data_IF_379974219227
#
_entry.id   IF_379974219227
#
_cell.length_a   1.000
_cell.length_b   1.000
_cell.length_c   1.000
_cell.angle_alpha   90.00
_cell.angle_beta   90.00
_cell.angle_gamma   90.00
#
_symmetry.space_group_name_H-M   'P 1'
#
loop_
_entity.id
_entity.type
_entity.pdbx_description
1 polymer ?
#
# COMPACT_ATOMS: atom_id res chain seq x y z
N UNK A 1 -4.09 26.91 -16.31
CA UNK A 1 -3.52 25.86 -17.40
C UNK A 1 -3.47 24.97 -16.68
N UNK A 2 -4.05 24.09 -17.80
CA UNK A 2 -5.17 22.84 -17.82
C UNK A 2 -4.85 21.90 -16.95
N UNK A 3 -5.55 21.35 -16.09
CA UNK A 3 -5.48 20.55 -14.94
C UNK A 3 -6.32 18.89 -15.48
N UNK A 4 -6.35 18.62 -17.07
CA UNK A 4 -7.05 17.95 -17.86
C UNK A 4 -6.46 16.85 -18.19
N UNK A 5 -5.11 16.63 -18.02
CA UNK A 5 -4.40 15.81 -18.79
C UNK A 5 -4.54 14.51 -17.45
N UNK A 6 -4.75 13.38 -18.51
CA UNK A 6 -5.27 12.24 -17.76
C UNK A 6 -3.89 11.28 -17.42
N UNK A 7 -3.92 10.79 -16.17
CA UNK A 7 -2.85 9.71 -15.64
C UNK A 7 -2.44 8.91 -16.38
N UNK A 8 -2.62 8.74 -17.62
CA UNK A 8 -2.69 7.78 -18.81
C UNK A 8 -1.79 8.30 -19.46
N UNK A 9 -2.15 9.57 -19.69
CA UNK A 9 -1.47 10.20 -21.20
C UNK A 9 0.15 10.59 -20.39
N UNK A 10 0.10 11.32 -19.07
CA UNK A 10 0.97 11.55 -18.33
C UNK A 10 2.01 10.56 -18.31
N UNK A 11 1.16 9.30 -17.83
CA UNK A 11 2.70 8.21 -17.91
C UNK A 11 3.07 7.63 -19.11
N UNK A 12 2.62 7.39 -20.10
CA UNK A 12 2.54 7.32 -21.19
C UNK A 12 3.88 8.34 -22.07
N UNK A 13 3.44 9.43 -21.82
CA UNK A 13 4.59 10.44 -22.30
C UNK A 13 6.04 9.83 -21.45
N UNK A 14 6.05 9.87 -19.98
CA UNK A 14 7.27 8.88 -19.31
C UNK A 14 7.78 8.23 -19.66
N UNK A 15 7.13 7.27 -20.35
CA UNK A 15 7.64 6.15 -20.46
C UNK A 15 7.99 5.93 -21.99
N UNK A 16 7.20 6.16 -23.02
CA UNK A 16 7.57 6.18 -24.48
C UNK A 16 8.82 7.02 -24.71
N UNK A 17 8.44 8.83 -24.01
CA UNK A 17 8.83 10.16 -24.74
C UNK A 17 9.49 10.29 -23.97
N UNK A 18 10.30 10.09 -22.89
CA UNK A 18 11.36 10.16 -22.04
C UNK A 18 11.16 11.88 -21.49
N UNK A 19 10.12 11.98 -21.67
CA UNK A 19 9.64 13.52 -21.25
C UNK A 19 9.56 13.91 -19.23
N UNK A 20 10.55 14.81 -19.54
CA UNK A 20 10.95 15.29 -17.54
C UNK A 20 9.29 16.16 -17.44
N UNK A 21 8.77 16.77 -18.40
CA UNK A 21 7.81 17.83 -18.21
C UNK A 21 6.77 17.30 -17.44
N UNK A 22 6.12 15.70 -18.15
CA UNK A 22 5.18 14.90 -17.80
C UNK A 22 6.19 13.84 -16.67
N UNK A 23 6.70 13.74 -16.68
CA UNK A 23 6.81 13.43 -15.25
C UNK A 23 6.83 14.16 -13.84
N UNK A 24 7.29 15.59 -13.73
CA UNK A 24 6.87 16.40 -12.79
C UNK A 24 5.74 16.57 -12.98
N UNK A 25 4.92 16.74 -13.73
CA UNK A 25 2.97 16.96 -13.41
C UNK A 25 2.94 15.33 -12.90
N UNK A 26 3.06 14.60 -13.18
CA UNK A 26 2.90 13.37 -12.68
C UNK A 26 3.20 12.74 -11.74
N UNK A 27 4.41 13.53 -11.02
CA UNK A 27 4.91 13.30 -9.34
C UNK A 27 3.62 14.69 -8.92
N UNK A 28 4.08 15.61 -8.85
CA UNK A 28 3.12 16.50 -8.55
C UNK A 28 1.49 16.21 -8.10
N UNK A 29 1.13 15.53 -8.98
CA UNK A 29 -0.50 15.09 -8.81
C UNK A 29 -0.64 13.70 -8.18
N UNK A 30 0.56 12.76 -8.26
CA UNK A 30 0.36 11.87 -7.62
C UNK A 30 1.10 11.53 -6.22
N UNK A 31 2.24 12.20 -5.95
CA UNK A 31 2.86 12.35 -4.57
C UNK A 31 2.50 12.57 -3.43
N UNK A 32 1.28 13.43 -3.20
CA UNK A 32 0.75 13.73 -2.35
C UNK A 32 -0.37 13.03 -1.59
N UNK A 33 -1.28 11.85 -2.45
CA UNK A 33 -2.09 10.69 -2.49
C UNK A 33 -1.76 9.78 -2.20
N UNK A 34 -0.17 9.18 -2.58
CA UNK A 34 0.69 8.49 -2.55
C UNK A 34 1.54 8.30 -1.16
N UNK A 35 1.67 10.19 -0.46
CA UNK A 35 2.85 9.80 0.14
C UNK A 35 1.61 9.29 1.75
N UNK A 36 0.16 9.81 1.35
CA UNK A 36 -1.09 9.67 2.89
C UNK A 36 -1.26 8.00 2.51
N UNK A 37 -1.26 7.85 1.61
CA UNK A 37 -1.31 6.14 1.40
C UNK A 37 -0.60 5.27 1.74
N UNK A 38 1.06 5.48 1.67
CA UNK A 38 2.26 5.00 2.54
C UNK A 38 2.38 5.17 3.94
N UNK A 39 1.70 6.35 4.42
CA UNK A 39 1.91 6.91 5.71
C UNK A 39 0.84 6.19 7.01
N UNK A 40 -0.42 5.37 6.32
CA UNK A 40 -1.12 4.52 6.53
C UNK A 40 -0.60 2.93 6.75
N UNK A 41 0.23 2.86 5.73
CA UNK A 41 0.95 1.30 5.94
C UNK A 41 2.42 1.32 7.14
N UNK A 42 3.28 2.50 6.87
CA UNK A 42 4.36 2.72 7.35
C UNK A 42 4.55 3.26 8.97
N UNK A 43 3.36 3.99 9.04
CA UNK A 43 2.80 4.72 10.40
C UNK A 43 3.91 5.69 10.74
N UNK A 44 4.64 6.03 9.67
CA UNK A 44 5.69 7.38 9.74
C UNK A 44 5.90 8.06 8.78
N UNK A 45 5.56 9.51 8.66
CA UNK A 45 5.19 10.37 7.65
C UNK A 45 6.76 10.32 6.76
N UNK A 46 7.82 10.68 7.65
CA UNK A 46 8.80 11.19 6.79
C UNK A 46 9.59 9.08 5.82
N UNK A 47 9.45 8.49 6.42
CA UNK A 47 9.53 7.72 5.79
C UNK A 47 8.88 7.07 4.91
N UNK A 48 7.59 7.88 4.83
CA UNK A 48 6.32 6.88 3.31
C UNK A 48 6.67 7.90 2.58
N UNK A 49 7.19 9.57 2.95
CA UNK A 49 7.81 10.52 2.14
C UNK A 49 9.36 9.82 1.10
N UNK A 50 9.90 9.47 2.06
CA UNK A 50 11.02 9.06 1.91
C UNK A 50 10.66 7.35 0.38
N UNK A 51 10.01 6.63 0.75
CA UNK A 51 9.64 5.34 0.17
C UNK A 51 9.11 5.79 -1.48
N UNK A 52 7.87 6.92 -1.19
CA UNK A 52 7.10 7.47 -2.54
C UNK A 52 8.25 7.68 -3.47
N UNK A 53 9.20 8.63 -2.92
CA UNK A 53 10.21 9.25 -3.66
C UNK A 53 10.80 8.47 -4.10
N UNK A 54 11.72 7.16 -3.79
CA UNK A 54 12.32 5.90 -4.42
C UNK A 54 11.54 4.93 -5.67
N UNK A 55 10.08 5.33 -4.78
CA UNK A 55 9.25 4.53 -6.30
C UNK A 55 9.23 5.63 -7.28
N UNK A 56 8.81 6.93 -7.65
CA UNK A 56 9.30 7.49 -8.42
C UNK A 56 10.29 7.40 -9.27
N UNK A 57 11.66 7.65 -8.45
CA UNK A 57 12.83 7.64 -9.29
C UNK A 57 13.28 6.03 -9.58
N UNK A 58 12.44 5.63 -9.14
CA UNK A 58 12.95 3.60 -9.92
C UNK A 58 11.98 3.97 -10.75
N UNK A 59 11.03 4.62 -10.86
CA UNK A 59 10.10 4.63 -12.64
C UNK A 59 10.89 5.10 -13.39
N UNK A 60 11.44 6.71 -13.36
CA UNK A 60 12.07 7.58 -13.98
C UNK A 60 13.36 6.61 -14.58
N UNK A 61 13.65 6.08 -14.00
CA UNK A 61 15.12 4.90 -13.65
C UNK A 61 14.87 3.68 -15.09
N UNK A 62 13.94 3.05 -14.71
CA UNK A 62 13.59 1.79 -15.49
C UNK A 62 12.63 2.10 -16.61
N UNK A 63 11.96 3.98 -16.77
CA UNK A 63 11.00 3.90 -17.99
C UNK A 63 10.93 2.89 -18.82
N UNK A 64 11.82 3.17 -19.82
CA UNK A 64 11.91 2.19 -20.77
C UNK A 64 12.05 0.95 -20.56
N UNK A 65 11.47 0.04 -19.78
CA UNK A 65 11.11 -1.24 -19.58
C UNK A 65 9.89 -1.36 -18.85
N UNK A 66 9.00 -0.62 -18.44
CA UNK A 66 8.05 -0.42 -17.66
C UNK A 66 7.33 -0.58 -18.53
N UNK A 67 6.04 -1.41 -18.62
CA UNK A 67 4.63 -1.57 -19.43
C UNK A 67 3.43 -1.44 -18.36
N UNK A 68 3.18 -0.25 -18.53
CA UNK A 68 1.64 -0.09 -17.30
C UNK A 68 0.30 -0.24 -18.39
N UNK A 69 -0.55 -0.54 -17.82
CA UNK A 69 -2.09 -0.67 -18.14
C UNK A 69 -2.76 0.24 -17.44
N UNK A 70 -2.73 0.38 -16.46
CA UNK A 70 -3.17 1.10 -15.15
C UNK A 70 -2.18 2.09 -14.59
N UNK A 71 -2.13 3.48 -14.66
CA UNK A 71 -0.61 4.01 -13.94
C UNK A 71 -1.50 4.04 -12.22
N UNK A 72 -2.40 4.43 -12.28
CA UNK A 72 -2.90 4.53 -11.17
C UNK A 72 -2.62 3.59 -10.27
N UNK A 73 -3.48 2.47 -10.48
CA UNK A 73 -2.92 0.77 -10.09
C UNK A 73 -1.32 0.46 -10.01
N UNK A 74 -0.54 0.83 -10.63
CA UNK A 74 0.78 0.31 -10.70
C UNK A 74 1.76 1.56 -9.54
N UNK A 75 1.11 2.53 -9.38
CA UNK A 75 1.83 3.75 -8.71
C UNK A 75 1.35 3.47 -6.89
N UNK A 76 0.29 2.79 -6.94
CA UNK A 76 -0.56 2.24 -5.46
C UNK A 76 0.47 0.93 -5.09
N UNK A 77 0.64 -0.07 -6.06
CA UNK A 77 1.20 -1.04 -5.72
C UNK A 77 2.49 -1.12 -5.65
N UNK A 78 3.06 -0.57 -6.49
CA UNK A 78 5.07 -0.34 -6.17
C UNK A 78 4.98 0.80 -4.90
N UNK A 79 4.35 1.93 -4.57
CA UNK A 79 4.18 2.25 -2.86
C UNK A 79 3.98 0.88 -1.99
N UNK A 80 2.77 0.52 -1.99
CA UNK A 80 2.34 -0.67 -1.40
C UNK A 80 3.66 -1.41 -0.53
N UNK A 81 4.16 -1.83 -2.29
CA UNK A 81 5.00 -2.84 -1.93
C UNK A 81 6.19 -2.98 -1.26
N UNK A 82 6.74 -1.66 -1.57
CA UNK A 82 8.13 -0.55 -0.77
C UNK A 82 7.64 -0.15 0.43
N UNK A 83 6.33 -0.35 0.91
CA UNK A 83 6.16 0.31 2.64
C UNK A 83 6.07 -1.16 3.04
N UNK A 84 5.93 -2.13 2.34
CA UNK A 84 5.57 -3.57 3.03
C UNK A 84 7.09 -4.06 2.93
N UNK A 85 8.08 -3.91 2.27
CA UNK A 85 9.72 -4.13 2.11
C UNK A 85 10.13 -3.09 3.19
N UNK A 86 10.10 -1.97 3.69
CA UNK A 86 10.70 -1.77 4.61
C UNK A 86 10.10 -2.07 5.54
N UNK A 87 8.76 -2.21 5.84
CA UNK A 87 8.29 -2.90 7.68
C UNK A 87 8.76 -4.34 7.62
N UNK A 88 9.26 -5.50 6.79
CA UNK A 88 9.82 -6.69 6.70
C UNK A 88 11.35 -6.19 6.89
N UNK A 89 11.98 -5.32 6.81
CA UNK A 89 13.16 -4.83 7.28
C UNK A 89 13.50 -4.19 8.94
N UNK A 90 12.55 -3.73 8.79
CA UNK A 90 12.35 -2.96 10.34
C UNK A 90 12.18 -4.29 11.20
N UNK A 91 11.25 -5.06 10.75
CA UNK A 91 11.01 -6.52 11.40
C UNK A 91 12.32 -7.20 11.89
N UNK A 92 13.32 -7.55 10.40
CA UNK A 92 14.44 -8.06 10.65
C UNK A 92 15.32 -8.05 11.24
N UNK A 93 15.51 -6.48 11.49
CA UNK A 93 16.60 -5.76 12.31
C UNK A 93 16.14 -5.81 13.62
N UNK A 94 14.52 -5.28 14.13
CA UNK A 94 14.11 -5.69 15.71
C UNK A 94 14.60 -6.69 16.05
N UNK A 95 14.21 -7.58 15.71
CA UNK A 95 14.58 -9.32 16.13
C UNK A 95 16.46 -9.58 16.61
N UNK A 96 16.64 -8.33 15.94
CA UNK A 96 18.32 -8.47 16.46
C UNK A 96 18.81 -7.51 17.29
N UNK A 97 17.75 -6.44 17.63
CA UNK A 97 17.27 -4.99 18.77
C UNK A 97 16.93 -5.39 19.88
N UNK A 98 15.87 -6.20 19.71
CA UNK A 98 14.39 -6.36 21.09
C UNK A 98 15.27 -7.39 22.51
N UNK A 99 16.48 -7.33 23.04
CA UNK A 99 17.57 -7.38 23.80
C UNK A 99 17.56 -5.84 24.59
N UNK A 100 17.66 -4.76 23.85
CA UNK A 100 18.05 -3.62 24.53
C UNK A 100 17.49 -2.51 24.39
N UNK A 101 15.39 -2.52 24.01
CA UNK A 101 15.03 -1.31 23.72
C UNK A 101 13.12 -1.31 24.40
N UNK A 102 12.88 -1.54 25.63
CA UNK A 102 11.89 -1.20 26.41
C UNK A 102 11.81 0.39 26.33
N UNK A 103 10.44 0.94 25.61
CA UNK A 103 9.59 2.31 26.34
C UNK A 103 9.65 3.41 25.05
N UNK A 104 8.57 3.44 24.47
CA UNK A 104 8.60 5.00 24.50
C UNK A 104 6.18 5.08 24.69
N UNK A 105 6.15 5.63 25.62
CA UNK A 105 4.67 5.78 26.16
C UNK A 105 3.86 6.68 25.42
N UNK A 106 2.73 6.17 24.99
CA UNK A 106 1.93 7.21 24.37
C UNK A 106 0.80 6.73 25.28
N UNK A 107 0.10 8.34 25.36
CA UNK A 107 -0.56 8.76 26.69
C UNK A 107 -1.87 8.24 26.67
N UNK A 108 -3.20 8.10 27.46
CA UNK A 108 -4.35 7.85 27.66
C UNK A 108 -5.01 6.52 27.12
N UNK A 109 -4.32 5.50 27.03
CA UNK A 109 -4.95 3.35 27.13
C UNK A 109 -4.29 3.05 28.07
N UNK A 110 -4.64 2.47 29.20
CA UNK A 110 -4.03 1.34 30.23
C UNK A 110 -2.96 0.80 29.02
N UNK A 111 -1.92 0.17 29.86
CA UNK A 111 -0.77 -0.39 29.57
C UNK A 111 -1.25 -2.04 28.68
N UNK A 112 -2.31 -2.11 29.21
CA UNK A 112 -3.19 -3.44 28.62
C UNK A 112 -3.66 -3.47 27.10
N UNK A 113 -4.73 -2.40 27.56
CA UNK A 113 -5.94 -1.80 26.33
C UNK A 113 -4.31 -1.95 24.78
N UNK A 114 -3.33 -1.10 25.28
CA UNK A 114 -2.24 -0.44 24.04
C UNK A 114 -1.71 -1.81 24.15
N UNK A 115 -1.62 -2.61 24.56
CA UNK A 115 -0.97 -3.98 23.94
C UNK A 115 -1.93 -5.03 23.27
N UNK A 116 -3.65 -4.91 23.96
CA UNK A 116 -4.29 -6.08 23.13
C UNK A 116 -4.49 -4.99 21.70
N UNK A 117 -4.61 -3.77 21.66
CA UNK A 117 -4.85 -3.09 20.56
C UNK A 117 -3.52 -3.45 19.22
N UNK A 118 -2.42 -3.23 19.94
CA UNK A 118 -1.06 -3.78 18.85
C UNK A 118 -1.04 -4.86 19.04
N UNK A 119 -1.18 -5.98 19.66
CA UNK A 119 -1.43 -7.75 19.09
C UNK A 119 -3.03 -7.87 18.24
N UNK A 120 -3.68 -7.26 17.97
CA UNK A 120 -4.93 -7.29 17.08
C UNK A 120 -4.55 -6.64 15.92
N UNK A 121 -3.94 -5.53 15.65
CA UNK A 121 -3.38 -4.92 14.53
C UNK A 121 -2.08 -5.72 13.69
N UNK A 122 -1.09 -6.18 14.66
CA UNK A 122 -0.04 -7.15 14.56
C UNK A 122 -0.69 -8.44 13.47
N UNK A 123 -1.66 -9.18 14.18
CA UNK A 123 -2.24 -10.45 13.41
C UNK A 123 -3.26 -9.94 12.27
N UNK A 124 -3.86 -8.85 12.89
CA UNK A 124 -5.06 -8.22 11.14
C UNK A 124 -3.30 -8.39 10.18
N UNK A 125 -2.50 -7.64 10.39
CA UNK A 125 -1.38 -7.18 9.83
C UNK A 125 -0.87 -8.27 8.61
N UNK A 126 -0.88 -9.30 9.58
CA UNK A 126 -0.12 -10.54 9.52
C UNK A 126 -0.96 -11.55 8.43
N UNK A 127 -2.54 -11.21 8.89
CA UNK A 127 -3.23 -12.00 7.93
C UNK A 127 -3.42 -11.57 6.68
N UNK A 128 -3.54 -10.17 6.43
CA UNK A 128 -3.76 -9.73 5.29
C UNK A 128 -2.15 -9.60 4.35
N UNK A 129 -1.31 -9.70 5.32
CA UNK A 129 -0.21 -10.28 4.45
C UNK A 129 0.37 -11.75 3.86
N UNK A 130 -0.56 -12.44 3.93
CA UNK A 130 -1.12 -14.00 4.24
C UNK A 130 -2.20 -14.50 2.43
N UNK A 131 -2.75 -13.02 2.54
CA UNK A 131 -3.71 -13.34 1.40
C UNK A 131 -2.71 -13.35 -0.05
N UNK A 132 -3.20 -14.01 -1.07
CA UNK A 132 -3.12 -13.62 -2.04
C UNK A 132 -2.82 -12.64 -2.98
N UNK A 133 -1.45 -12.45 -3.81
CA UNK A 133 -1.74 -11.15 -3.97
C UNK A 133 -2.52 -10.03 -4.97
N UNK A 134 -3.67 -11.04 -5.83
CA UNK A 134 -4.69 -10.14 -6.10
C UNK A 134 -5.74 -9.94 -5.28
N UNK A 135 -6.10 -11.05 -4.68
CA UNK A 135 -6.88 -10.80 -3.36
C UNK A 135 -6.64 -9.70 -2.27
N UNK A 136 -5.20 -9.31 -1.85
CA UNK A 136 -4.56 -8.49 -1.42
C UNK A 136 -4.61 -7.10 -1.84
N UNK A 137 -4.73 -6.99 -2.86
CA UNK A 137 -4.70 -5.74 -3.84
C UNK A 137 -6.49 -4.90 -3.62
N UNK A 138 -6.98 -6.00 -4.06
CA UNK A 138 -8.84 -5.56 -3.99
C UNK A 138 -8.97 -5.60 -2.87
N UNK A 139 -8.66 -6.35 -1.65
CA UNK A 139 -9.06 -6.04 -0.27
C UNK A 139 -8.71 -3.84 0.12
N UNK A 140 -7.04 -3.94 -0.30
CA UNK A 140 -6.63 -2.88 0.18
C UNK A 140 -7.64 -2.15 -0.39
N UNK A 141 -7.46 -1.83 -1.90
CA UNK A 141 -8.50 -0.75 -2.89
C UNK A 141 -9.76 -0.65 -1.84
N UNK A 142 -10.38 -1.70 -1.61
CA UNK A 142 -11.45 -1.26 -1.38
C UNK A 142 -11.71 -0.83 0.36
N UNK A 143 -10.39 -0.78 0.72
CA UNK A 143 -10.73 -0.76 2.68
C UNK A 143 -9.94 0.77 2.65
N UNK A 144 -8.85 1.08 2.15
CA UNK A 144 -7.67 1.85 2.11
C UNK A 144 -7.96 3.00 1.72
N UNK A 145 -8.80 3.27 0.21
CA UNK A 145 -8.45 4.05 -0.97
C UNK A 145 -10.35 4.03 -1.15
N UNK A 146 -11.26 3.02 -0.05
CA UNK A 146 -12.70 3.57 -0.01
C UNK A 146 -13.11 3.03 -1.85
N UNK A 147 -12.29 2.60 -2.56
CA UNK A 147 -13.46 2.68 -3.85
C UNK A 147 -14.53 1.04 -3.63
N UNK A 148 -15.36 1.24 -4.52
CA UNK A 148 -16.30 0.90 -4.66
C UNK A 148 -15.92 -0.73 -5.80
N UNK A 149 -16.56 -1.49 -5.58
CA UNK A 149 -16.52 -3.01 -6.12
C UNK A 149 -16.25 -2.48 -7.86
N UNK A 150 -16.87 -1.72 -8.41
CA UNK A 150 -17.56 -1.14 -10.01
C UNK A 150 -16.02 -0.43 -10.12
N UNK A 151 -15.34 0.59 -9.39
CA UNK A 151 -14.61 1.28 -9.66
C UNK A 151 -13.04 0.41 -9.53
N UNK A 152 -12.75 -0.43 -8.40
CA UNK A 152 -11.99 -1.82 -8.78
C UNK A 152 -12.03 -2.35 -9.77
N UNK A 153 -13.06 -2.73 -10.58
CA UNK A 153 -13.17 -3.68 -11.20
C UNK A 153 -12.64 -2.77 -12.80
N UNK A 154 -13.03 -1.88 -12.64
CA UNK A 154 -12.19 -1.07 -13.66
C UNK A 154 -11.44 -0.39 -13.74
N UNK A 155 -10.76 -0.31 -12.61
CA UNK A 155 -9.05 0.09 -12.71
C UNK A 155 -8.46 -0.96 -12.51
N UNK A 156 -8.62 -2.43 -12.15
CA UNK A 156 -8.06 -3.20 -12.62
C UNK A 156 -8.28 -4.18 -13.79
N UNK A 157 -9.05 -3.90 -14.74
CA UNK A 157 -9.88 -4.42 -15.89
C UNK A 157 -10.40 -5.93 -15.61
N UNK A 158 -10.73 -5.95 -14.89
CA UNK A 158 -11.29 -6.96 -14.12
C UNK A 158 -12.92 -7.23 -14.10
N UNK A 159 -13.68 -8.45 -14.26
CA UNK A 159 -15.16 -8.15 -13.95
C UNK A 159 -15.75 -8.04 -12.16
N UNK A 160 -16.54 -7.35 -12.17
CA UNK A 160 -17.11 -7.17 -10.64
C UNK A 160 -17.28 -8.11 -10.05
N UNK A 161 -18.07 -9.28 -10.57
CA UNK A 161 -17.89 -10.55 -9.78
C UNK A 161 -16.61 -11.32 -9.48
N UNK A 162 -15.54 -11.29 -10.09
CA UNK A 162 -14.38 -11.35 -9.61
C UNK A 162 -14.03 -10.79 -8.71
N UNK A 163 -14.10 -9.28 -8.52
CA UNK A 163 -13.89 -8.76 -7.55
C UNK A 163 -14.92 -9.08 -6.31
N UNK A 164 -16.07 -9.48 -6.24
CA UNK A 164 -16.63 -10.07 -5.00
C UNK A 164 -16.26 -11.13 -4.51
N UNK A 165 -15.19 -12.12 -6.03
CA UNK A 165 -15.03 -13.67 -5.45
C UNK A 165 -13.82 -13.34 -4.68
N UNK A 166 -12.93 -12.02 -5.10
CA UNK A 166 -11.46 -11.92 -4.18
C UNK A 166 -11.83 -11.34 -3.07
N UNK A 167 -12.90 -10.62 -2.59
CA UNK A 167 -13.10 -10.04 -1.49
C UNK A 167 -13.70 -11.01 -0.59
N UNK A 168 -14.93 -12.03 -0.95
CA UNK A 168 -15.04 -13.10 -0.13
C UNK A 168 -14.10 -14.10 0.09
N UNK A 169 -13.14 -14.03 -0.77
CA UNK A 169 -11.95 -15.11 -0.06
C UNK A 169 -11.07 -14.30 1.11
N UNK A 170 -10.83 -12.84 0.91
CA UNK A 170 -9.76 -12.14 1.87
C UNK A 170 -10.75 -12.26 3.49
N UNK A 171 -12.04 -12.10 3.06
CA UNK A 171 -12.64 -11.92 4.06
C UNK A 171 -12.56 -13.01 5.04
N UNK A 172 -12.80 -14.33 4.50
CA UNK A 172 -13.16 -15.92 4.91
C UNK A 172 -11.75 -15.89 5.43
N UNK A 173 -10.52 -15.53 5.03
CA UNK A 173 -9.55 -15.82 4.94
C UNK A 173 -8.89 -15.19 6.76
N UNK A 174 -9.02 -13.83 6.59
CA UNK A 174 -8.99 -12.99 7.74
C UNK A 174 -10.08 -13.25 8.67
N UNK A 175 -11.28 -14.01 8.69
CA UNK A 175 -11.77 -14.16 9.85
C UNK A 175 -11.50 -15.96 10.48
N UNK A 176 -10.65 -16.53 9.32
CA UNK A 176 -10.19 -17.75 10.29
C UNK A 176 -8.98 -17.25 11.31
N UNK A 177 -8.22 -16.83 10.58
CA UNK A 177 -7.54 -15.78 11.63
C UNK A 177 -7.43 -15.37 12.94
N UNK A 178 -8.38 -14.62 12.59
CA UNK A 178 -9.30 -14.13 13.82
C UNK A 178 -9.49 -14.83 14.78
N UNK A 179 -10.22 -16.24 14.83
CA UNK A 179 -10.78 -16.88 15.19
C UNK A 179 -9.81 -17.89 15.86
N UNK A 180 -8.78 -18.27 15.25
CA UNK A 180 -7.55 -18.87 15.60
C UNK A 180 -6.72 -18.23 17.13
N UNK A 181 -6.87 -16.88 16.73
CA UNK A 181 -6.31 -16.20 18.01
C UNK A 181 -7.07 -15.92 19.21
N UNK A 182 -7.91 -16.08 19.31
CA UNK A 182 -9.00 -16.06 20.48
C UNK A 182 -8.95 -17.34 20.75
N UNK A 183 -8.73 -18.67 20.82
CA UNK A 183 -9.13 -19.83 21.20
C UNK A 183 -7.10 -20.33 21.88
N UNK A 184 -6.22 -19.63 21.79
CA UNK A 184 -5.04 -19.73 22.49
C UNK A 184 -5.09 -18.68 23.97
#
# INVERSE_FOLDING_TARGET
>A
ISDSEGLEFLMNRVLEGDDYNAFERLFHKMYTPLCSFCERIVLIREVAEELVSDVFYTIWKNRARIKVASPKSYLYTAVRNRGFDYLRGVHRMSWCELEHAANVPSENHTLQEALEHAELEWHISQGIGMLPKQCKLIFELSRDEGLKYREIAQELSISVKTVEAQMGRALKRLRQIHESTIHQ
#
